data_IF_068850100260
#
_entry.id   IF_068850100260
#
_cell.length_a   1.000
_cell.length_b   1.000
_cell.length_c   1.000
_cell.angle_alpha   90.00
_cell.angle_beta   90.00
_cell.angle_gamma   90.00
#
_symmetry.space_group_name_H-M   'P 1'
#
loop_
_entity.id
_entity.type
_entity.pdbx_description
1 polymer ?
#
# COMPACT_ATOMS: atom_id res chain seq x y z
N UNK A 1 17.53 -12.47 -9.23
CA UNK A 1 16.91 -13.42 -8.39
C UNK A 1 15.51 -12.60 -8.57
N UNK A 2 15.25 -11.10 -8.50
CA UNK A 2 13.82 -10.59 -8.81
C UNK A 2 13.72 -11.36 -9.80
N UNK A 3 14.18 -10.82 -11.10
CA UNK A 3 13.83 -11.46 -12.03
C UNK A 3 13.18 -12.97 -12.60
N UNK A 4 14.05 -13.78 -11.73
CA UNK A 4 13.65 -15.19 -12.02
C UNK A 4 11.91 -15.58 -10.75
N UNK A 5 11.70 -15.10 -10.06
CA UNK A 5 10.55 -15.01 -9.68
C UNK A 5 9.66 -14.36 -10.16
N UNK A 6 9.82 -12.99 -11.28
CA UNK A 6 8.77 -12.32 -11.84
C UNK A 6 8.68 -13.10 -13.30
N UNK A 7 9.91 -13.73 -13.74
CA UNK A 7 9.37 -15.13 -14.87
C UNK A 7 8.67 -16.21 -14.85
N UNK A 8 8.14 -16.82 -12.97
CA UNK A 8 7.17 -17.70 -13.02
C UNK A 8 5.75 -17.54 -13.07
N UNK A 9 5.07 -18.26 -13.92
CA UNK A 9 3.38 -18.36 -13.69
C UNK A 9 2.80 -18.18 -12.44
N UNK A 10 3.95 -18.23 -11.38
CA UNK A 10 3.65 -18.17 -10.02
C UNK A 10 3.98 -16.37 -9.43
N UNK A 11 4.31 -15.77 -10.58
CA UNK A 11 4.89 -14.35 -9.89
C UNK A 11 4.27 -13.62 -9.48
N UNK A 12 3.02 -13.60 -9.96
CA UNK A 12 1.75 -13.06 -8.85
C UNK A 12 2.16 -13.40 -7.39
N UNK A 13 2.09 -14.66 -6.94
CA UNK A 13 1.85 -15.09 -5.65
C UNK A 13 3.26 -15.34 -5.08
N UNK A 14 4.05 -14.99 -5.66
CA UNK A 14 5.48 -15.12 -4.56
C UNK A 14 6.38 -14.20 -5.04
N UNK A 15 5.85 -13.01 -5.43
CA UNK A 15 7.05 -11.68 -5.71
C UNK A 15 6.92 -11.11 -4.47
N UNK A 16 7.76 -11.17 -3.75
CA UNK A 16 8.16 -10.70 -2.19
C UNK A 16 9.29 -9.83 -1.73
N UNK A 17 8.93 -8.33 -2.17
CA UNK A 17 9.86 -7.09 -2.51
C UNK A 17 9.98 -6.61 -0.36
N UNK A 18 10.77 -5.54 -0.73
CA UNK A 18 10.98 -5.23 0.68
C UNK A 18 10.37 -3.93 0.49
N UNK A 19 9.51 -3.55 1.12
CA UNK A 19 8.72 -1.82 1.09
C UNK A 19 9.28 -0.62 2.12
N UNK A 20 9.70 0.18 1.29
CA UNK A 20 9.43 1.54 2.23
C UNK A 20 8.21 2.05 1.97
N UNK A 21 8.40 3.22 3.55
CA UNK A 21 7.46 4.09 2.90
C UNK A 21 7.85 5.23 3.00
N UNK A 22 7.58 6.49 2.00
CA UNK A 22 7.98 7.90 2.17
C UNK A 22 6.91 8.82 2.21
N UNK A 23 7.15 9.48 2.86
CA UNK A 23 6.54 10.67 3.78
C UNK A 23 7.28 12.60 3.16
N UNK A 24 6.25 12.81 2.35
CA UNK A 24 7.47 14.03 1.92
C UNK A 24 8.67 13.72 1.79
N UNK A 25 8.86 13.34 1.04
CA UNK A 25 10.75 12.39 0.96
C UNK A 25 11.54 11.96 1.78
N UNK A 26 10.95 11.30 2.54
CA UNK A 26 11.61 10.57 3.93
C UNK A 26 10.81 9.18 4.00
N UNK A 27 11.99 8.48 4.60
CA UNK A 27 11.68 7.20 4.68
C UNK A 27 11.02 7.09 6.03
N UNK A 28 10.15 7.07 6.70
CA UNK A 28 9.56 6.95 7.89
C UNK A 28 9.67 6.46 8.87
N UNK A 29 10.02 4.71 8.04
CA UNK A 29 10.00 3.50 8.99
C UNK A 29 11.34 3.32 9.63
N UNK A 30 12.49 4.07 8.55
CA UNK A 30 13.82 4.08 9.60
C UNK A 30 13.27 5.35 10.64
N UNK A 31 12.50 5.89 10.96
CA UNK A 31 12.71 6.49 11.75
C UNK A 31 12.36 6.40 12.78
N UNK A 32 11.59 5.40 12.75
CA UNK A 32 11.03 4.12 13.87
C UNK A 32 12.33 2.71 14.17
N UNK A 33 12.86 2.92 13.76
CA UNK A 33 14.10 1.93 13.26
C UNK A 33 13.90 0.56 12.85
N UNK A 34 12.94 0.92 11.74
CA UNK A 34 12.74 -0.29 10.44
C UNK A 34 13.16 0.29 9.39
N UNK A 35 14.38 -0.89 8.87
CA UNK A 35 14.52 -0.23 7.41
C UNK A 35 13.65 -1.45 6.23
N UNK A 36 12.71 -0.58 6.38
CA UNK A 36 11.79 -0.77 5.46
C UNK A 36 10.91 -2.10 6.04
N UNK A 37 9.51 -2.82 5.27
CA UNK A 37 8.70 -4.10 6.03
C UNK A 37 8.96 -4.91 4.63
N UNK A 38 10.19 -6.31 5.24
CA UNK A 38 10.62 -7.53 4.01
C UNK A 38 9.31 -8.72 3.83
N UNK A 39 9.41 -8.85 2.60
CA UNK A 39 8.71 -10.00 2.33
C UNK A 39 7.44 -9.95 2.07
N UNK A 40 7.08 -8.80 1.67
CA UNK A 40 5.78 -8.18 1.54
C UNK A 40 5.00 -8.86 0.26
N UNK A 41 4.01 -9.50 0.30
CA UNK A 41 3.10 -10.25 -0.78
C UNK A 41 2.32 -8.78 -1.26
N UNK A 42 3.41 -8.25 -2.42
CA UNK A 42 2.90 -7.05 -3.16
C UNK A 42 1.77 -6.83 -3.56
N UNK A 43 1.21 -8.29 -4.27
CA UNK A 43 0.38 -7.93 -5.07
C UNK A 43 -1.23 -7.83 -4.38
N UNK A 44 -1.01 -9.04 -3.31
CA UNK A 44 -2.07 -8.71 -2.59
C UNK A 44 -2.26 -7.54 -1.66
N UNK A 45 -1.41 -7.07 -1.19
CA UNK A 45 -1.53 -5.22 -0.64
C UNK A 45 -1.54 -4.69 -1.56
N UNK A 46 -1.26 -4.38 -2.91
CA UNK A 46 -2.32 -3.73 -4.23
C UNK A 46 -3.30 -3.76 -3.98
N UNK A 47 -3.63 -5.18 -4.30
CA UNK A 47 -5.60 -5.54 -4.34
C UNK A 47 -6.21 -4.92 -3.29
N UNK A 48 -5.55 -5.11 -1.93
CA UNK A 48 -6.42 -4.59 -1.01
C UNK A 48 -5.92 -2.74 -0.94
N UNK A 49 -5.24 -2.50 -1.10
CA UNK A 49 -5.06 -0.93 -1.18
C UNK A 49 -5.66 -0.33 -2.09
N UNK A 50 -5.91 -0.38 -3.70
CA UNK A 50 -7.01 -0.06 -4.62
C UNK A 50 -8.49 -0.19 -3.92
N UNK A 51 -8.55 -1.29 -3.78
CA UNK A 51 -9.89 -1.51 -2.86
C UNK A 51 -10.22 -0.57 -1.61
N UNK A 52 -9.72 -0.48 -0.87
CA UNK A 52 -9.65 -0.03 0.58
C UNK A 52 -9.87 1.83 -0.09
N UNK A 53 -8.63 2.37 -0.51
CA UNK A 53 -8.54 3.55 -1.09
C UNK A 53 -10.23 3.95 -1.86
N UNK A 54 -10.33 2.94 -2.88
CA UNK A 54 -11.62 3.34 -3.52
C UNK A 54 -12.73 4.10 -1.95
N UNK A 55 -13.05 2.67 -1.13
CA UNK A 55 -13.98 3.00 -0.72
C UNK A 55 -13.52 4.19 1.10
N UNK A 56 -12.77 4.76 0.79
CA UNK A 56 -11.78 5.71 1.54
C UNK A 56 -12.80 6.74 0.74
N UNK A 57 -12.85 6.90 -0.84
CA UNK A 57 -13.45 8.45 -1.11
C UNK A 57 -15.01 8.18 -1.81
N UNK A 58 -15.39 6.72 -1.53
CA UNK A 58 -16.72 6.70 -1.24
C UNK A 58 -17.26 7.50 0.05
N UNK A 59 -16.33 7.33 0.74
CA UNK A 59 -16.90 7.80 2.07
C UNK A 59 -16.57 9.39 3.05
N UNK A 60 -16.13 10.36 1.65
CA UNK A 60 -15.36 11.20 2.00
C UNK A 60 -17.07 12.42 1.94
N UNK A 61 -17.82 11.52 1.53
CA UNK A 61 -18.93 12.57 1.01
C UNK A 61 -20.49 11.99 2.39
N UNK A 62 -19.90 10.71 2.87
CA UNK A 62 -20.87 10.34 3.97
C UNK A 62 -20.60 10.72 5.63
N UNK A 63 -19.24 10.43 5.82
CA UNK A 63 -18.27 10.41 7.10
C UNK A 63 -17.58 12.04 7.35
N UNK A 64 -17.49 12.85 8.06
CA UNK A 64 -17.01 13.67 8.27
C UNK A 64 -15.18 12.51 9.05
N UNK A 65 -15.16 11.34 9.28
CA UNK A 65 -14.04 10.85 10.09
C UNK A 65 -14.57 9.31 9.74
N UNK A 66 -13.21 8.51 9.33
CA UNK A 66 -13.41 7.16 9.05
C UNK A 66 -11.90 6.39 9.20
N UNK A 67 -11.84 5.33 9.52
CA UNK A 67 -10.47 5.14 10.01
C UNK A 67 -10.74 3.85 8.89
N UNK A 68 -9.24 3.09 8.47
CA UNK A 68 -8.89 2.41 7.24
C UNK A 68 -7.42 1.95 7.53
N UNK A 69 -7.37 0.48 7.62
CA UNK A 69 -6.15 -0.89 7.88
C UNK A 69 -5.79 -1.14 6.33
N UNK A 70 -4.58 -0.93 5.91
CA UNK A 70 -3.69 -1.34 5.29
C UNK A 70 -2.67 -2.42 5.60
N UNK A 71 -3.04 -4.37 5.15
CA UNK A 71 -1.82 -4.59 5.38
C UNK A 71 -0.70 -4.99 4.07
N UNK A 72 0.03 -5.26 5.15
CA UNK A 72 1.19 -5.66 4.15
C UNK A 72 1.12 -6.91 4.71
N UNK A 73 0.42 -7.84 4.08
CA UNK A 73 -0.19 -9.65 4.41
C UNK A 73 1.42 -10.38 4.47
N UNK A 74 1.36 -11.10 5.12
CA UNK A 74 2.30 -11.71 5.45
C UNK A 74 3.85 -11.34 6.06
N UNK A 75 3.38 -10.12 6.88
CA UNK A 75 4.43 -10.05 7.56
C UNK A 75 4.28 -9.27 9.11
N UNK A 76 2.59 -9.39 9.03
CA UNK A 76 2.00 -9.05 10.57
C UNK A 76 2.28 -7.47 10.92
N UNK A 77 2.39 -6.50 9.96
CA UNK A 77 2.64 -5.23 9.96
C UNK A 77 1.45 -4.72 9.14
N UNK A 78 1.08 -3.45 9.39
CA UNK A 78 0.18 -3.02 8.65
C UNK A 78 -0.14 -1.24 8.71
N UNK A 79 -0.72 -0.47 8.25
CA UNK A 79 -1.00 1.41 8.27
C UNK A 79 -2.33 1.18 8.81
N UNK A 80 -2.48 1.83 9.68
CA UNK A 80 -3.75 2.07 10.37
C UNK A 80 -3.86 3.87 9.69
N UNK A 81 -5.07 4.41 8.77
CA UNK A 81 -5.20 5.56 8.12
C UNK A 81 -6.39 6.72 9.09
N UNK A 82 -6.29 7.06 9.85
CA UNK A 82 -7.49 7.80 10.09
C UNK A 82 -7.80 9.05 9.31
N UNK A 83 -8.48 9.32 8.89
CA UNK A 83 -9.52 10.33 8.09
C UNK A 83 -10.49 11.37 8.64
N UNK A 84 -9.82 12.26 9.01
CA UNK A 84 -10.68 13.79 9.14
C UNK A 84 -10.97 14.81 7.96
N UNK A 85 -11.76 14.28 7.48
CA UNK A 85 -12.20 15.66 5.84
C UNK A 85 -11.27 15.11 5.28
N UNK A 86 -10.00 15.76 4.66
CA UNK A 86 -9.49 15.86 3.67
C UNK A 86 -7.61 14.91 4.21
N UNK A 87 -7.91 15.19 5.50
CA UNK A 87 -6.62 15.02 6.47
C UNK A 87 -6.54 13.31 6.75
N UNK A 88 -5.06 12.96 6.77
CA UNK A 88 -5.32 11.64 6.79
C UNK A 88 -3.89 11.29 8.22
N UNK A 89 -4.05 10.97 9.23
CA UNK A 89 -3.05 10.18 10.21
C UNK A 89 -2.53 9.17 9.77
N UNK A 90 -1.45 8.84 10.05
CA UNK A 90 -0.91 7.61 9.13
C UNK A 90 -0.45 6.70 10.69
N UNK A 91 -1.03 5.84 11.07
CA UNK A 91 0.10 5.44 12.28
C UNK A 91 0.51 3.76 11.56
N UNK A 92 1.63 3.05 12.09
CA UNK A 92 2.05 1.52 12.07
C UNK A 92 1.28 1.12 12.80
N UNK A 93 0.43 -0.45 12.62
CA UNK A 93 -0.16 -1.23 13.08
C UNK A 93 0.54 -2.62 12.96
N UNK A 94 0.57 -3.14 14.16
CA UNK A 94 1.49 -4.16 14.07
C UNK A 94 0.60 -5.56 15.14
N UNK A 95 0.17 -6.67 14.15
CA UNK A 95 -0.61 -7.74 14.06
C UNK A 95 0.25 -8.83 14.59
N UNK A 96 0.53 -9.51 15.54
CA UNK A 96 1.83 -10.50 15.53
C UNK A 96 0.82 -11.72 15.26
N UNK A 97 -0.36 -11.54 15.15
CA UNK A 97 -1.54 -13.06 14.50
C UNK A 97 -1.39 -13.31 13.29
N UNK A 98 -0.98 -12.04 12.44
CA UNK A 98 -0.80 -12.00 10.65
C UNK A 98 0.05 -12.73 10.07
N UNK A 99 1.13 -12.41 10.76
CA UNK A 99 2.62 -13.01 9.87
C UNK A 99 3.76 -12.70 10.81
N UNK A 100 4.96 -12.93 10.64
CA UNK A 100 6.12 -13.34 11.95
C UNK A 100 6.07 -11.45 11.71
N UNK A 101 5.96 -10.98 13.08
CA UNK A 101 7.21 -10.15 13.49
C UNK A 101 7.72 -10.70 14.91
N UNK A 102 9.20 -10.12 14.61
CA UNK A 102 10.13 -9.69 15.16
C UNK A 102 10.90 -8.96 14.73
N UNK A 103 11.62 -7.68 15.33
CA UNK A 103 12.24 -6.66 15.10
C UNK A 103 13.31 -6.71 16.30
N UNK A 104 13.87 -7.84 16.63
CA UNK A 104 14.91 -8.23 17.69
C UNK A 104 15.46 -7.37 18.90
N UNK A 105 14.57 -5.78 19.50
CA UNK A 105 14.62 -5.83 20.51
C UNK A 105 13.98 -4.48 20.48
N UNK A 106 13.17 -3.78 19.46
CA UNK A 106 12.16 -3.08 19.25
C UNK A 106 10.16 -2.76 19.89
N UNK A 107 10.55 -2.27 20.91
CA UNK A 107 9.11 -2.38 21.51
C UNK A 107 7.71 -1.89 20.32
N UNK A 108 7.53 -3.08 19.52
CA UNK A 108 6.84 -2.69 18.30
C UNK A 108 5.45 -2.16 19.10
N UNK A 109 5.17 -1.09 19.75
CA UNK A 109 4.13 -0.57 19.71
C UNK A 109 3.64 0.48 18.58
N UNK A 110 2.27 0.57 18.03
CA UNK A 110 1.52 0.88 17.26
C UNK A 110 2.33 2.77 17.10
N UNK A 111 3.22 3.08 16.34
CA UNK A 111 3.57 4.62 15.91
C UNK A 111 3.54 5.58 15.15
N UNK A 112 3.05 6.49 15.18
CA UNK A 112 2.64 7.57 14.55
C UNK A 112 3.67 8.19 13.82
N UNK A 113 3.21 7.96 12.23
CA UNK A 113 4.29 7.98 11.12
C UNK A 113 4.01 9.30 10.43
N UNK A 114 3.29 10.01 10.87
CA UNK A 114 2.79 11.48 10.29
C UNK A 114 1.23 11.85 9.49
N UNK A 115 1.33 12.89 9.08
CA UNK A 115 0.02 13.25 8.87
C UNK A 115 0.43 13.91 6.88
N UNK A 116 -0.54 13.29 6.22
CA UNK A 116 -0.36 13.81 4.70
C UNK A 116 -2.23 13.68 4.31
N UNK A 117 -2.12 14.48 2.95
CA UNK A 117 -3.79 14.86 2.40
C UNK A 117 -3.91 13.23 1.97
N UNK A 118 -5.20 13.06 1.72
CA UNK A 118 -5.98 12.25 0.69
C UNK A 118 -5.70 12.09 -0.51
N UNK A 119 -5.56 13.25 -1.12
CA UNK A 119 -5.02 13.53 -2.44
C UNK A 119 -3.40 12.90 -2.70
N UNK A 120 -2.73 12.87 -1.65
CA UNK A 120 -0.78 12.44 -1.44
C UNK A 120 -1.69 11.09 -1.47
N UNK A 121 -2.34 10.46 -0.38
CA UNK A 121 -2.62 9.08 0.03
C UNK A 121 -2.91 8.61 -1.85
N UNK A 122 -4.09 9.04 -2.52
CA UNK A 122 -4.23 8.33 -3.32
C UNK A 122 -3.35 8.60 -4.61
N UNK A 123 -2.57 9.36 -4.61
CA UNK A 123 -1.65 9.80 -5.58
C UNK A 123 -0.52 8.57 -5.08
N UNK A 124 -0.31 8.22 -3.98
CA UNK A 124 0.61 7.31 -3.95
C UNK A 124 0.42 5.47 -4.44
N UNK A 125 -1.12 5.55 -3.93
CA UNK A 125 -1.23 3.83 -4.44
C UNK A 125 -1.60 4.19 -5.26
N UNK A 126 -1.79 5.41 -6.85
CA UNK A 126 -1.35 5.00 -8.08
C UNK A 126 -0.64 5.01 -8.45
N UNK A 127 0.60 5.57 -8.23
CA UNK A 127 2.05 5.97 -8.59
C UNK A 127 2.13 3.86 -8.48
N UNK A 128 2.20 3.30 -6.97
CA UNK A 128 2.76 2.34 -6.28
C UNK A 128 2.23 1.31 -7.63
N UNK A 129 1.07 1.27 -7.45
CA UNK A 129 0.04 0.58 -8.51
C UNK A 129 0.88 0.44 -10.02
N UNK A 130 1.04 1.55 -10.45
CA UNK A 130 1.56 1.52 -12.18
C UNK A 130 2.45 1.28 -11.94
N UNK A 131 3.66 1.45 -11.04
CA UNK A 131 5.14 1.10 -11.29
C UNK A 131 5.08 -0.55 -10.90
N UNK A 132 4.24 -0.66 -10.47
CA UNK A 132 4.28 -2.76 -10.38
C UNK A 132 3.82 -2.82 -11.37
N UNK A 133 2.73 -2.58 -11.41
CA UNK A 133 1.91 -3.14 -13.07
C UNK A 133 3.09 -3.27 -14.31
N UNK A 134 3.84 -1.90 -14.68
CA UNK A 134 4.21 -1.94 -15.54
C UNK A 134 5.54 -3.04 -15.29
N UNK A 135 6.38 -3.05 -14.36
CA UNK A 135 7.75 -3.94 -14.02
C UNK A 135 7.10 -5.27 -14.31
N UNK A 136 5.75 -5.94 -13.41
CA UNK A 136 5.04 -7.23 -14.33
C UNK A 136 4.90 -7.41 -15.70
N UNK A 137 4.16 -6.69 -16.36
CA UNK A 137 4.11 -7.21 -17.77
C UNK A 137 5.04 -6.78 -18.76
N UNK A 138 6.37 -5.60 -18.45
CA UNK A 138 7.48 -5.89 -18.26
C UNK A 138 8.01 -7.29 -18.49
N UNK A 139 8.37 -7.91 -17.72
CA UNK A 139 8.84 -9.32 -17.01
C UNK A 139 7.57 -10.37 -17.57
N UNK A 140 6.80 -10.33 -17.52
CA UNK A 140 5.83 -10.99 -17.79
C UNK A 140 4.20 -10.64 -18.47
N UNK A 141 4.24 -10.09 -20.30
CA UNK A 141 3.23 -10.10 -20.39
C UNK A 141 2.13 -10.81 -20.47
N UNK A 142 2.27 -11.98 -20.27
CA UNK A 142 1.05 -12.86 -20.20
C UNK A 142 0.06 -12.68 -18.94
N UNK A 143 0.65 -11.55 -17.77
CA UNK A 143 -0.10 -11.55 -16.59
C UNK A 143 -1.10 -10.24 -16.88
N UNK A 144 -1.00 -9.81 -18.32
CA UNK A 144 -2.09 -8.38 -18.66
C UNK A 144 -3.69 -9.09 -18.16
N UNK A 145 -4.17 -10.26 -18.80
CA UNK A 145 -5.68 -10.42 -18.39
C UNK A 145 -5.68 -10.85 -17.00
N UNK A 146 -4.83 -10.42 -16.24
CA UNK A 146 -4.92 -10.97 -15.04
C UNK A 146 -5.21 -9.92 -13.76
N UNK A 147 -4.22 -9.34 -14.44
CA UNK A 147 -4.11 -7.21 -14.13
C UNK A 147 -5.72 -6.51 -14.36
N UNK A 148 -6.36 -6.78 -15.21
CA UNK A 148 -7.34 -6.01 -15.82
C UNK A 148 -8.13 -5.11 -14.47
N UNK A 149 -8.79 -6.03 -13.97
CA UNK A 149 -9.18 -5.81 -12.27
C UNK A 149 -8.61 -4.62 -11.63
N UNK A 150 -7.54 -4.82 -11.42
CA UNK A 150 -6.62 -4.12 -10.32
C UNK A 150 -6.07 -2.60 -11.54
N UNK A 151 -5.98 -2.58 -12.80
CA UNK A 151 -6.01 -1.58 -13.88
C UNK A 151 -7.15 -0.78 -13.82
N UNK A 152 -8.45 -1.66 -13.63
CA UNK A 152 -9.93 -0.74 -13.54
C UNK A 152 -10.01 0.15 -12.04
N UNK A 153 -9.53 -0.40 -11.21
CA UNK A 153 -9.90 -0.04 -10.11
C UNK A 153 -9.05 1.41 -9.92
N UNK A 154 -7.49 1.02 -10.29
CA UNK A 154 -6.28 1.81 -10.49
C UNK A 154 -6.66 3.48 -10.75
N UNK A 155 -7.58 3.30 -12.74
CA UNK A 155 -8.42 4.26 -13.11
C UNK A 155 -9.09 5.00 -12.65
N UNK A 156 -9.69 4.36 -11.31
CA UNK A 156 -11.10 5.29 -10.72
C UNK A 156 -10.36 6.30 -10.00
N UNK A 157 -9.15 6.13 -9.30
CA UNK A 157 -8.50 6.69 -8.13
C UNK A 157 -8.02 7.73 -9.53
N UNK A 158 -7.10 6.90 -10.12
CA UNK A 158 -6.55 8.43 -11.02
C UNK A 158 -7.26 9.48 -11.93
N UNK A 159 -8.81 8.66 -11.80
CA UNK A 159 -9.79 9.56 -12.44
C UNK A 159 -9.95 10.85 -11.63
N UNK A 160 -10.31 10.23 -10.20
CA UNK A 160 -10.36 10.95 -9.48
C UNK A 160 -9.79 12.19 -8.76
N UNK A 161 -8.05 12.11 -9.22
CA UNK A 161 -7.06 12.94 -9.13
C UNK A 161 -7.32 13.95 -9.89
N UNK A 162 -7.60 13.72 -11.15
CA UNK A 162 -7.84 14.24 -12.27
C UNK A 162 -8.93 15.74 -12.55
N UNK A 163 -9.93 15.17 -11.24
CA UNK A 163 -11.19 15.77 -11.43
C UNK A 163 -10.94 17.42 -10.05
N UNK A 164 -9.26 16.94 -9.95
CA UNK A 164 -8.73 17.90 -8.78
C UNK A 164 -10.24 18.03 -7.61
N UNK A 165 -10.36 16.69 -7.18
CA UNK A 165 -11.15 16.55 -5.88
C UNK A 165 -9.84 16.79 -4.47
N UNK A 166 -10.36 17.65 -4.03
CA UNK A 166 -9.61 17.82 -2.25
C UNK A 166 -8.90 17.24 -1.69
#
# INVERSE_FOLDING_TARGET
MIEKEILSEYAYDIFEPTLKLEIQGRDVLKDIGLDGIKRVVVMHFMESALRVTKGMLDDLAKAATSDYTYWFLGTGFGLRVKREGINLGLQLEVNPKMGPVDSSGLVLKSAMLGMITVSDWVHAIVSFSTELIELLLRVNPALKDILNSQESQRRVLEDWLRSGNP
#
